data_IF_910525096907
#
_entry.id   IF_910525096907
#
_cell.length_a   1.000
_cell.length_b   1.000
_cell.length_c   1.000
_cell.angle_alpha   90.00
_cell.angle_beta   90.00
_cell.angle_gamma   90.00
#
_symmetry.space_group_name_H-M   'P 1'
#
loop_
_entity.id
_entity.type
_entity.pdbx_description
1 polymer ?
#
# COMPACT_ATOMS: atom_id res chain seq x y z
N UNK A 1 14.79 -2.24 28.81
CA UNK A 1 13.41 -1.39 28.36
C UNK A 1 12.53 -2.27 27.35
N UNK A 2 11.34 -2.12 27.43
CA UNK A 2 10.75 -3.28 26.13
C UNK A 2 10.89 -2.40 24.76
N UNK A 3 10.89 -3.53 24.26
CA UNK A 3 11.47 -3.19 22.77
C UNK A 3 10.56 -2.02 21.59
N UNK A 4 11.11 -1.27 20.93
CA UNK A 4 10.27 -0.65 19.91
C UNK A 4 10.57 -1.43 18.25
N UNK A 5 10.24 -2.58 18.86
CA UNK A 5 10.03 -3.11 17.16
C UNK A 5 8.51 -3.01 17.00
N UNK A 6 8.45 -1.77 16.45
CA UNK A 6 7.46 -0.90 15.49
C UNK A 6 7.63 -0.65 14.43
N UNK A 7 7.89 -1.50 13.72
CA UNK A 7 8.12 -1.62 11.93
C UNK A 7 7.09 -2.13 11.47
N UNK A 8 6.70 -1.24 10.52
CA UNK A 8 5.81 -0.73 9.47
C UNK A 8 4.97 -2.24 8.86
N UNK A 9 3.70 -2.40 9.40
CA UNK A 9 2.90 -2.98 9.16
C UNK A 9 1.27 -1.60 8.89
N UNK A 10 0.25 -2.28 7.69
CA UNK A 10 -0.42 -1.28 7.46
C UNK A 10 -0.95 -1.47 9.47
N UNK A 11 -0.43 -0.30 9.98
CA UNK A 11 -0.82 0.54 11.26
C UNK A 11 -1.98 0.92 10.59
N UNK A 12 -3.15 0.24 10.98
CA UNK A 12 -4.66 1.09 11.02
C UNK A 12 -4.87 2.26 11.80
N UNK A 13 -4.12 3.09 11.33
CA UNK A 13 -4.17 4.47 11.52
C UNK A 13 -5.51 5.81 10.83
N UNK A 14 -5.97 6.34 11.36
CA UNK A 14 -7.22 6.73 10.56
C UNK A 14 -6.32 7.71 9.52
N UNK A 15 -5.25 8.24 9.25
CA UNK A 15 -4.90 8.53 7.93
C UNK A 15 -4.01 7.53 6.86
N UNK A 16 -3.83 6.66 7.52
CA UNK A 16 -3.61 5.44 6.35
C UNK A 16 -5.28 4.42 5.76
N UNK A 17 -5.96 5.08 6.31
CA UNK A 17 -7.58 4.74 5.35
C UNK A 17 -7.57 3.24 4.38
N UNK A 18 -7.24 2.66 5.58
CA UNK A 18 -6.88 1.19 4.98
C UNK A 18 -8.75 0.55 4.90
N UNK A 19 -9.36 1.15 4.91
CA UNK A 19 -11.13 1.23 4.69
C UNK A 19 -11.18 1.90 3.60
N UNK A 20 -10.47 2.44 2.71
CA UNK A 20 -11.01 4.09 1.48
C UNK A 20 -11.32 3.08 0.79
N UNK A 21 -10.80 1.68 -0.05
CA UNK A 21 -11.68 1.35 -1.24
C UNK A 21 -13.09 0.55 -1.04
N UNK A 22 -13.64 0.32 0.57
CA UNK A 22 -14.76 0.03 0.59
C UNK A 22 -16.09 1.24 0.58
N UNK A 23 -15.28 2.07 0.29
CA UNK A 23 -16.27 3.38 0.74
C UNK A 23 -17.39 3.75 -0.26
N UNK A 24 -16.54 2.73 -2.11
CA UNK A 24 -17.61 2.75 -3.13
C UNK A 24 -17.92 1.07 -2.82
N UNK A 25 -19.19 1.24 -2.08
CA UNK A 25 -19.41 -0.05 -2.33
C UNK A 25 -19.52 -0.59 -3.53
N UNK A 26 -20.26 0.14 -4.16
CA UNK A 26 -20.66 -0.77 -5.38
C UNK A 26 -19.11 -0.66 -6.86
N UNK A 27 -18.38 -0.33 -6.29
CA UNK A 27 -17.24 -0.83 -7.10
C UNK A 27 -16.32 -1.76 -6.04
N UNK A 28 -16.51 -1.39 -5.19
CA UNK A 28 -15.35 -2.66 -4.19
C UNK A 28 -16.62 -4.21 -4.54
N UNK A 29 -17.96 -4.27 -4.66
CA UNK A 29 -18.42 -5.53 -4.69
C UNK A 29 -17.97 -5.92 -6.36
N UNK A 30 -18.09 -4.14 -7.20
CA UNK A 30 -17.96 -5.22 -8.94
C UNK A 30 -16.43 -5.57 -8.95
N UNK A 31 -15.45 -4.65 -7.98
CA UNK A 31 -13.71 -5.74 -7.90
C UNK A 31 -14.00 -6.82 -7.12
N UNK A 32 -14.47 -7.20 -6.33
CA UNK A 32 -14.51 -8.49 -5.89
C UNK A 32 -15.27 -9.45 -6.65
N UNK A 33 -16.38 -9.16 -7.71
CA UNK A 33 -17.18 -10.43 -8.18
C UNK A 33 -16.24 -10.35 -9.60
N UNK A 34 -15.74 -9.45 -10.23
CA UNK A 34 -15.17 -9.75 -11.57
C UNK A 34 -14.52 -10.81 -12.32
N UNK A 35 -15.20 -11.49 -13.07
CA UNK A 35 -15.04 -12.67 -13.35
C UNK A 35 -13.99 -12.87 -14.51
N UNK A 36 -13.45 -11.80 -14.60
CA UNK A 36 -12.20 -11.45 -15.60
C UNK A 36 -11.11 -11.44 -14.76
N UNK A 37 -11.40 -10.77 -14.13
CA UNK A 37 -9.91 -10.42 -13.15
C UNK A 37 -10.11 -10.91 -11.88
N UNK A 38 -10.20 -11.92 -11.46
CA UNK A 38 -10.73 -12.16 -10.03
C UNK A 38 -9.36 -11.65 -9.12
N UNK A 39 -9.69 -11.13 -7.89
CA UNK A 39 -8.64 -10.47 -7.16
C UNK A 39 -9.66 -10.89 -5.75
N UNK A 40 -8.11 -11.23 -5.05
CA UNK A 40 -8.49 -11.65 -3.15
C UNK A 40 -7.54 -10.27 -2.77
N UNK A 41 -8.51 -9.62 -2.02
CA UNK A 41 -7.51 -8.64 -0.70
C UNK A 41 -7.58 -8.99 0.60
N UNK A 42 -6.28 -8.78 1.33
CA UNK A 42 -5.55 -9.10 2.48
C UNK A 42 -5.05 -7.84 2.79
N UNK A 43 -6.06 -7.55 4.50
CA UNK A 43 -5.72 -6.97 5.17
C UNK A 43 -5.00 -7.34 6.38
N UNK A 44 -3.92 -6.74 6.90
CA UNK A 44 -3.06 -7.22 8.04
C UNK A 44 -2.59 -6.26 8.77
N UNK A 45 -2.63 -6.49 10.02
CA UNK A 45 -2.12 -5.75 10.87
C UNK A 45 -3.11 -5.22 12.51
N UNK A 46 -2.58 -4.27 12.77
CA UNK A 46 -3.90 -4.42 14.21
C UNK A 46 -3.90 -2.53 14.73
N UNK A 47 -4.88 -2.25 14.94
CA UNK A 47 -4.94 -0.74 15.57
C UNK A 47 -4.35 -0.69 16.57
N UNK A 48 -3.55 0.60 16.69
CA UNK A 48 -3.20 1.33 18.10
C UNK A 48 -4.51 0.93 19.20
N UNK A 49 -4.22 0.94 20.56
CA UNK A 49 -4.84 0.55 21.84
C UNK A 49 -6.32 1.76 21.87
N UNK A 50 -5.71 2.87 21.83
CA UNK A 50 -6.63 4.38 22.12
C UNK A 50 -7.01 4.91 20.61
N UNK A 51 -6.47 4.39 19.75
CA UNK A 51 -7.42 4.76 18.13
C UNK A 51 -8.52 4.09 17.92
N UNK A 52 -9.52 4.69 18.11
CA UNK A 52 -11.08 4.21 18.23
C UNK A 52 -11.50 4.43 16.61
N UNK A 53 -11.43 5.55 16.26
CA UNK A 53 -11.68 5.42 14.59
C UNK A 53 -11.12 4.51 13.34
N UNK A 54 -9.63 3.84 14.04
CA UNK A 54 -8.68 2.68 13.49
C UNK A 54 -9.72 1.59 14.27
N UNK A 55 -9.76 1.19 15.03
CA UNK A 55 -10.41 0.60 16.15
C UNK A 55 -12.02 -0.05 15.06
N UNK A 56 -12.76 0.98 15.06
CA UNK A 56 -13.78 0.67 14.19
C UNK A 56 -13.69 0.57 12.88
N UNK A 57 -12.50 1.11 11.81
CA UNK A 57 -12.73 0.72 10.70
C UNK A 57 -12.06 -0.59 10.94
N UNK A 58 -11.22 -1.28 11.13
CA UNK A 58 -10.94 -2.20 11.78
C UNK A 58 -11.93 -3.61 11.92
N UNK A 59 -12.76 -3.81 12.73
CA UNK A 59 -13.84 -3.87 13.04
C UNK A 59 -14.60 -4.49 11.87
N UNK A 60 -15.15 -3.20 11.17
CA UNK A 60 -15.91 -2.98 9.59
C UNK A 60 -15.16 -4.68 8.70
N UNK A 61 -13.54 -3.66 8.66
CA UNK A 61 -13.04 -5.04 7.91
C UNK A 61 -13.33 -6.75 8.44
N UNK A 62 -12.63 -6.48 9.69
CA UNK A 62 -13.54 -8.19 9.60
C UNK A 62 -14.54 -8.52 9.86
N UNK A 63 -15.82 -7.74 9.59
CA UNK A 63 -16.86 -8.10 9.49
C UNK A 63 -17.20 -8.06 7.50
N UNK A 64 -16.12 -7.13 6.99
CA UNK A 64 -16.42 -7.80 5.78
C UNK A 64 -15.84 -8.79 5.36
N UNK A 65 -15.01 -9.53 5.36
CA UNK A 65 -14.24 -10.37 5.36
C UNK A 65 -15.07 -11.61 5.93
N UNK A 66 -15.53 -11.79 6.52
CA UNK A 66 -17.12 -12.59 6.43
C UNK A 66 -18.25 -12.83 5.99
N UNK A 67 -18.70 -11.85 5.42
CA UNK A 67 -19.31 -11.00 4.32
C UNK A 67 -18.62 -11.82 2.74
N UNK A 68 -17.44 -11.41 2.21
CA UNK A 68 -16.79 -11.85 0.90
C UNK A 68 -16.05 -13.04 1.25
N UNK A 69 -15.98 -14.24 0.27
CA UNK A 69 -14.92 -15.34 0.51
C UNK A 69 -13.32 -14.74 -0.36
N UNK A 70 -13.59 -13.52 -1.27
CA UNK A 70 -12.10 -13.35 -1.41
C UNK A 70 -11.79 -11.63 -0.42
N UNK A 71 -12.12 -11.83 0.65
CA UNK A 71 -11.85 -10.95 1.53
C UNK A 71 -11.13 -11.51 2.84
N UNK A 72 -9.92 -11.04 3.34
CA UNK A 72 -9.32 -11.85 4.42
C UNK A 72 -8.91 -10.84 5.17
N UNK A 73 -8.71 -10.73 6.33
CA UNK A 73 -8.11 -9.64 7.53
C UNK A 73 -7.23 -10.67 8.44
N UNK A 74 -6.26 -10.98 8.32
CA UNK A 74 -4.89 -11.39 9.18
C UNK A 74 -4.90 -10.23 10.27
N UNK A 75 -5.08 -11.31 11.29
CA UNK A 75 -5.40 -10.69 13.12
C UNK A 75 -4.39 -10.94 13.59
N UNK A 76 -3.19 -10.16 14.63
CA UNK A 76 -2.27 -10.17 15.26
C UNK A 76 -1.10 -9.77 13.96
N UNK A 77 -0.10 -9.15 14.83
CA UNK A 77 1.13 -8.85 14.17
C UNK A 77 2.68 -9.70 14.63
N UNK A 78 2.91 -10.43 13.31
CA UNK A 78 3.91 -11.15 13.78
C UNK A 78 5.13 -10.36 12.69
N UNK A 79 6.60 -10.57 12.44
CA UNK A 79 7.44 -10.49 11.71
C UNK A 79 7.18 -11.39 10.67
N UNK A 80 7.31 -12.74 10.86
CA UNK A 80 6.58 -13.61 10.15
C UNK A 80 5.72 -13.83 8.73
N UNK A 81 4.53 -13.31 9.59
CA UNK A 81 3.25 -12.67 8.91
C UNK A 81 3.61 -11.96 8.05
N UNK A 82 4.23 -10.84 8.14
CA UNK A 82 4.64 -9.30 7.39
C UNK A 82 5.36 -10.19 6.20
N UNK A 83 6.32 -10.91 6.84
CA UNK A 83 7.33 -11.59 5.33
C UNK A 83 6.73 -12.01 4.39
N UNK A 84 5.77 -13.38 4.88
CA UNK A 84 5.14 -13.66 3.71
C UNK A 84 3.99 -13.29 3.06
N UNK A 85 3.35 -12.39 3.43
CA UNK A 85 2.70 -11.55 2.96
C UNK A 85 3.46 -10.64 1.86
N UNK A 86 4.45 -9.82 2.31
CA UNK A 86 5.07 -9.38 0.99
C UNK A 86 5.82 -10.02 0.24
N UNK A 87 5.90 -11.88 0.34
CA UNK A 87 6.63 -12.44 -0.64
C UNK A 87 5.30 -13.34 -1.47
N UNK A 88 4.19 -13.22 -0.74
CA UNK A 88 2.87 -13.28 -1.66
C UNK A 88 2.12 -12.61 -2.67
N UNK A 89 2.40 -11.00 -2.10
CA UNK A 89 1.67 -9.89 -2.90
C UNK A 89 2.44 -10.27 -4.43
N UNK A 90 1.20 -10.00 -5.26
CA UNK A 90 1.48 -8.94 -6.64
C UNK A 90 1.15 -7.94 -6.35
N UNK A 91 0.40 -7.05 -5.75
CA UNK A 91 0.33 -5.72 -5.60
C UNK A 91 0.70 -5.41 -4.23
N UNK A 92 0.81 -3.88 -3.68
CA UNK A 92 1.10 -3.59 -2.29
C UNK A 92 0.42 -2.51 -2.47
N UNK A 93 -0.74 -2.25 -1.94
CA UNK A 93 -1.72 -1.11 -2.11
C UNK A 93 -1.49 -0.26 -0.45
N UNK A 94 -0.97 1.07 -1.14
CA UNK A 94 -1.02 1.95 0.27
C UNK A 94 -1.39 3.11 -0.23
N UNK A 95 -2.46 3.66 0.98
CA UNK A 95 -3.10 4.99 0.78
C UNK A 95 -3.46 6.04 1.67
N UNK A 96 -1.85 6.14 2.30
CA UNK A 96 -1.99 7.17 3.43
C UNK A 96 -2.87 8.56 2.34
N UNK A 97 -3.67 9.50 3.86
CA UNK A 97 -3.27 10.96 3.53
C UNK A 97 -2.78 11.63 3.24
N UNK A 98 -2.18 12.06 2.26
CA UNK A 98 -1.35 13.32 1.77
C UNK A 98 -1.35 14.95 2.94
N UNK A 99 -0.27 15.33 3.09
CA UNK A 99 1.44 14.28 3.74
C UNK A 99 0.90 14.26 5.09
N UNK A 100 0.78 12.71 5.16
CA UNK A 100 1.08 12.36 6.69
C UNK A 100 1.43 11.36 6.43
N UNK A 101 1.87 10.69 5.38
CA UNK A 101 3.35 9.69 5.33
C UNK A 101 4.67 10.43 5.26
N UNK A 102 4.86 10.25 6.99
CA UNK A 102 6.66 10.55 6.93
C UNK A 102 7.51 9.66 6.02
N UNK A 103 7.57 8.54 5.75
CA UNK A 103 8.40 7.70 4.72
C UNK A 103 7.81 5.88 4.49
N UNK A 104 7.49 4.99 5.28
CA UNK A 104 6.46 3.65 5.12
C UNK A 104 7.81 2.74 4.12
N UNK A 105 8.58 2.09 4.98
CA UNK A 105 9.62 0.75 4.94
C UNK A 105 8.81 -0.20 4.22
N UNK A 106 7.20 -0.38 5.14
CA UNK A 106 6.46 -1.37 4.26
C UNK A 106 6.54 -1.92 2.49
N UNK A 107 6.34 -0.68 2.00
CA UNK A 107 5.76 -0.31 0.50
C UNK A 107 7.64 -0.91 -0.29
N UNK A 108 8.45 -0.59 0.67
CA UNK A 108 9.57 -0.32 -0.01
C UNK A 108 10.00 -2.22 0.34
N UNK A 109 9.78 -2.46 1.71
CA UNK A 109 10.04 -4.06 1.66
C UNK A 109 9.31 -5.18 0.75
N UNK A 110 7.93 -4.70 0.32
CA UNK A 110 7.40 -4.95 -0.88
C UNK A 110 7.83 -5.36 -1.91
N UNK A 111 7.87 -4.43 -2.37
CA UNK A 111 8.91 -3.89 -3.90
C UNK A 111 10.17 -4.91 -3.93
N UNK A 112 11.13 -5.02 -2.66
CA UNK A 112 12.36 -6.09 -2.38
C UNK A 112 11.91 -6.85 -2.59
N UNK A 113 10.84 -7.45 -2.61
CA UNK A 113 9.98 -8.95 -2.31
C UNK A 113 9.25 -9.55 -4.00
N UNK A 114 9.19 -7.92 -4.59
CA UNK A 114 8.42 -8.67 -6.35
C UNK A 114 7.07 -8.02 -5.73
N UNK A 115 6.35 -7.75 -5.29
CA UNK A 115 5.28 -6.72 -4.53
C UNK A 115 5.36 -5.33 -5.59
N UNK A 116 3.98 -5.59 -6.66
CA UNK A 116 4.09 -4.06 -7.49
C UNK A 116 3.04 -3.15 -6.16
N UNK A 117 3.66 -1.92 -6.40
CA UNK A 117 3.01 -0.60 -5.24
C UNK A 117 2.66 -0.06 -6.26
N UNK A 118 1.62 0.32 -5.79
CA UNK A 118 0.24 1.26 -6.15
C UNK A 118 -0.08 2.10 -4.67
N UNK A 119 -0.02 3.17 -5.17
CA UNK A 119 0.27 4.08 -3.72
C UNK A 119 -0.67 5.63 -3.71
N UNK A 120 -0.76 6.76 -3.30
CA UNK A 120 -1.13 7.88 -3.30
C UNK A 120 0.05 8.44 -2.80
N UNK A 121 0.44 9.74 -3.78
CA UNK A 121 1.75 10.48 -3.56
C UNK A 121 2.16 10.71 -2.24
N UNK A 122 2.82 10.19 -1.72
CA UNK A 122 3.22 10.30 0.25
C UNK A 122 4.37 9.63 0.72
N UNK A 123 5.54 10.28 1.32
CA UNK A 123 5.96 9.66 2.03
C UNK A 123 7.17 8.73 0.59
N UNK A 124 8.35 8.06 0.92
CA UNK A 124 9.17 7.66 0.40
C UNK A 124 8.24 7.27 -1.09
N UNK A 125 7.25 6.93 -1.58
CA UNK A 125 6.62 6.71 -2.96
C UNK A 125 7.10 8.41 -3.68
N UNK A 126 7.11 9.29 -3.14
CA UNK A 126 7.66 10.38 -4.21
C UNK A 126 9.03 10.46 -4.28
N UNK A 127 10.27 9.50 -4.04
CA UNK A 127 11.24 9.51 -4.02
C UNK A 127 11.79 8.31 -5.34
N UNK A 128 10.11 7.26 -5.19
CA UNK A 128 10.94 5.98 -5.50
C UNK A 128 10.27 5.88 -6.70
N UNK A 129 8.49 6.26 -7.03
CA UNK A 129 7.60 5.72 -8.23
C UNK A 129 7.71 6.23 -9.56
N UNK A 130 8.13 5.84 -10.52
CA UNK A 130 8.05 5.94 -11.92
C UNK A 130 6.28 5.12 -12.75
N UNK A 131 5.01 5.95 -12.36
CA UNK A 131 4.24 5.58 -12.80
C UNK A 131 4.60 4.73 -14.25
N UNK A 132 3.50 3.41 -14.05
CA UNK A 132 3.42 2.43 -14.90
C UNK A 132 5.18 2.01 -15.26
N UNK A 133 6.24 2.30 -14.58
CA UNK A 133 7.52 1.66 -14.88
C UNK A 133 7.96 1.05 -13.82
N UNK A 134 7.53 1.15 -12.70
CA UNK A 134 8.10 0.60 -11.41
C UNK A 134 7.06 0.39 -10.09
N UNK A 135 5.96 1.04 -10.50
CA UNK A 135 4.66 0.88 -9.57
C UNK A 135 3.58 2.32 -10.51
N UNK A 136 2.53 2.05 -9.80
CA UNK A 136 1.52 3.17 -10.12
C UNK A 136 1.09 3.93 -8.80
N UNK A 137 1.04 5.30 -8.96
CA UNK A 137 0.69 6.26 -8.16
C UNK A 137 -0.39 7.36 -8.61
N UNK A 138 -1.35 7.57 -7.55
CA UNK A 138 -2.16 8.46 -7.97
C UNK A 138 -1.49 9.85 -7.89
N UNK A 139 -2.34 10.43 -9.26
CA UNK A 139 -1.57 11.67 -9.16
C UNK A 139 -1.99 12.76 -8.00
N UNK A 140 -0.60 13.68 -7.81
CA UNK A 140 -1.16 15.10 -6.76
C UNK A 140 -1.87 15.38 -7.18
N UNK A 141 -2.68 16.15 -6.25
CA UNK A 141 -3.63 17.35 -6.46
C UNK A 141 -3.31 18.46 -5.76
N UNK A 142 -3.90 19.98 -5.30
CA UNK A 142 -3.56 20.68 -4.32
C UNK A 142 -3.97 20.69 -2.85
N UNK A 143 -3.16 19.69 -2.66
CA UNK A 143 -3.33 19.19 -1.12
C UNK A 143 -3.49 20.49 -0.39
N UNK A 144 -2.97 21.80 0.06
CA UNK A 144 -3.59 22.40 0.63
C UNK A 144 -4.57 23.31 0.44
N UNK A 145 -5.20 23.05 -0.67
CA UNK A 145 -6.52 24.07 -1.22
C UNK A 145 -8.15 22.78 -1.51
N UNK A 146 -7.82 22.21 -1.08
CA UNK A 146 -8.91 21.25 -0.47
C UNK A 146 -9.06 20.37 0.33
N UNK A 147 -10.84 20.16 0.98
CA UNK A 147 -10.64 19.35 2.39
C UNK A 147 -10.57 17.64 2.08
N UNK A 148 -10.66 17.60 3.50
CA UNK A 148 -9.80 16.25 3.54
C UNK A 148 -11.22 15.60 3.32
N UNK A 149 -12.22 15.66 2.60
CA UNK A 149 -12.99 14.90 2.42
C UNK A 149 -13.35 14.71 0.87
N UNK A 150 -12.84 16.82 0.16
CA UNK A 150 -12.61 15.77 -1.18
C UNK A 150 -11.35 15.32 -1.80
N UNK A 151 -10.38 15.12 -0.66
CA UNK A 151 -8.87 14.04 -1.13
C UNK A 151 -9.32 12.95 -0.71
N UNK A 152 -9.98 12.37 0.01
CA UNK A 152 -10.40 11.16 0.37
C UNK A 152 -11.78 10.87 -1.17
N UNK A 153 -12.12 11.54 -1.60
CA UNK A 153 -13.06 10.98 -2.81
C UNK A 153 -12.16 11.13 -3.96
N UNK A 154 -11.31 12.06 -4.15
CA UNK A 154 -10.30 12.17 -5.05
C UNK A 154 -9.33 10.59 -5.19
N UNK A 155 -8.88 10.68 -4.12
CA UNK A 155 -7.79 9.35 -3.92
C UNK A 155 -8.68 7.97 -4.14
N UNK A 156 -9.64 7.95 -3.78
CA UNK A 156 -10.88 6.60 -4.12
C UNK A 156 -11.00 6.33 -5.71
N UNK A 157 -11.58 8.02 -6.26
CA UNK A 157 -11.50 7.65 -7.24
C UNK A 157 -10.79 7.21 -8.23
N UNK A 158 -9.58 7.59 -8.22
CA UNK A 158 -8.22 7.30 -9.15
C UNK A 158 -7.72 6.29 -8.55
N UNK A 159 -7.78 5.73 -7.32
CA UNK A 159 -7.21 4.26 -7.12
C UNK A 159 -8.11 3.28 -7.69
N UNK A 160 -9.18 3.51 -8.15
CA UNK A 160 -10.00 2.99 -8.60
C UNK A 160 -9.71 2.79 -10.07
N UNK A 161 -9.28 4.19 -10.74
CA UNK A 161 -9.30 3.98 -12.27
C UNK A 161 -8.07 3.49 -12.34
N UNK A 162 -6.89 3.38 -11.75
CA UNK A 162 -5.98 2.61 -11.84
C UNK A 162 -5.60 1.06 -11.64
N UNK A 163 -6.52 0.69 -10.95
CA UNK A 163 -6.52 -0.80 -10.67
C UNK A 163 -7.78 -1.30 -11.56
N UNK A 164 -8.72 -0.75 -12.14
CA UNK A 164 -9.61 -1.34 -13.23
C UNK A 164 -9.02 -0.85 -14.63
N UNK A 165 -8.50 -0.11 -15.06
CA UNK A 165 -8.16 0.49 -16.41
C UNK A 165 -6.59 0.01 -16.24
N UNK A 166 -5.49 -0.15 -15.31
CA UNK A 166 -3.76 -0.02 -15.28
C UNK A 166 -3.94 -1.59 -14.73
N UNK A 167 -3.95 -1.57 -13.25
CA UNK A 167 -3.44 -2.75 -13.05
C UNK A 167 -4.34 -4.20 -12.83
N UNK A 168 -5.20 -3.89 -13.53
CA UNK A 168 -5.90 -5.36 -13.25
C UNK A 168 -5.94 -6.11 -14.96
N UNK A 169 -5.60 -5.16 -16.25
CA UNK A 169 -5.62 -5.48 -17.32
C UNK A 169 -4.12 -5.44 -17.46
N UNK A 170 -3.61 -5.49 -17.37
CA UNK A 170 -1.67 -5.01 -16.99
C UNK A 170 -1.16 -6.94 -16.60
N UNK A 171 -2.16 -6.99 -15.33
CA UNK A 171 -1.73 -8.32 -14.64
C UNK A 171 -2.32 -9.48 -15.47
N UNK A 172 -3.44 -9.42 -15.84
CA UNK A 172 -4.42 -10.85 -16.42
C UNK A 172 -3.89 -10.82 -18.02
N UNK A 173 -3.89 -9.89 -18.94
CA UNK A 173 -3.85 -9.63 -20.40
C UNK A 173 -2.21 -9.34 -20.66
N UNK A 174 -0.92 -8.58 -19.85
CA UNK A 174 0.15 -8.42 -20.17
C UNK A 174 1.36 -8.77 -19.25
N UNK A 175 1.06 -10.60 -19.20
CA UNK A 175 2.01 -10.72 -18.41
C UNK A 175 3.51 -10.41 -18.08
N UNK A 176 4.01 -10.28 -19.67
CA UNK A 176 5.21 -9.82 -19.73
C UNK A 176 5.78 -8.20 -19.42
N UNK A 177 4.94 -7.77 -19.64
CA UNK A 177 4.89 -6.22 -18.99
C UNK A 177 4.48 -6.25 -17.57
N UNK A 178 3.77 -6.69 -16.37
CA UNK A 178 3.76 -6.79 -15.39
C UNK A 178 5.02 -7.09 -14.88
N UNK A 179 6.07 -8.27 -15.62
CA UNK A 179 7.08 -8.83 -15.01
C UNK A 179 7.96 -7.83 -14.89
N UNK A 180 8.17 -6.93 -16.17
CA UNK A 180 8.74 -5.89 -16.02
C UNK A 180 8.90 -5.12 -14.99
N UNK A 181 7.10 -4.53 -15.11
CA UNK A 181 7.38 -3.51 -13.97
C UNK A 181 7.48 -4.49 -12.48
N UNK A 182 7.51 -5.36 -12.34
CA UNK A 182 8.11 -6.22 -11.14
C UNK A 182 9.55 -5.49 -10.79
N UNK A 183 10.18 -6.50 -11.67
CA UNK A 183 11.60 -6.16 -11.89
C UNK A 183 12.08 -4.90 -11.60
N UNK A 184 11.62 -3.97 -12.50
CA UNK A 184 12.01 -2.13 -11.75
C UNK A 184 11.67 -1.75 -10.81
N UNK A 185 11.07 -2.08 -10.40
CA UNK A 185 10.46 -1.99 -8.87
C UNK A 185 11.40 -2.67 -8.11
N UNK A 186 12.13 -4.06 -8.45
CA UNK A 186 13.23 -4.41 -7.07
C UNK A 186 14.34 -4.19 -7.46
N UNK A 187 14.66 -4.14 -8.61
CA UNK A 187 15.98 -3.14 -9.12
C UNK A 187 16.28 -1.70 -8.39
N UNK A 188 14.80 -0.92 -8.86
CA UNK A 188 15.34 0.41 -8.44
C UNK A 188 15.17 1.20 -6.58
N UNK A 189 14.16 -0.09 -5.86
CA UNK A 189 13.86 -0.14 -4.43
C UNK A 189 15.38 -0.77 -3.87
N UNK A 190 16.16 -1.40 -4.18
CA UNK A 190 17.35 -2.30 -3.68
C UNK A 190 18.19 -1.08 -4.11
N UNK A 191 18.74 0.03 -4.73
CA UNK A 191 19.91 0.76 -5.08
C UNK A 191 19.43 1.84 -4.27
N UNK A 192 18.14 2.43 -3.88
CA UNK A 192 17.96 3.63 -3.38
C UNK A 192 17.64 3.73 -2.41
N UNK A 193 16.88 2.54 -1.60
CA UNK A 193 16.80 1.89 -0.14
C UNK A 193 17.70 0.85 0.31
N UNK A 194 18.73 0.60 -0.01
CA UNK A 194 19.58 -0.15 0.90
C UNK A 194 20.17 0.79 2.22
N UNK A 195 20.06 -0.37 3.15
CA UNK A 195 20.79 0.28 4.59
C UNK A 195 22.24 0.20 4.53
N UNK A 196 23.09 -0.75 3.47
CA UNK A 196 24.14 -0.17 3.43
C UNK A 196 24.59 0.99 2.98
N UNK A 197 23.83 1.40 1.71
CA UNK A 197 24.33 2.80 1.44
C UNK A 197 23.77 3.72 1.91
N UNK A 198 22.72 4.32 3.08
CA UNK A 198 22.33 4.92 3.84
C UNK A 198 23.45 4.92 4.97
N UNK A 199 23.84 4.02 5.28
CA UNK A 199 24.78 3.54 6.66
C UNK A 199 26.16 4.10 6.13
N UNK A 200 26.73 4.22 4.95
CA UNK A 200 28.00 4.41 4.50
C UNK A 200 27.95 6.40 4.01
N UNK A 201 26.81 6.82 3.52
CA UNK A 201 26.21 7.74 3.61
C UNK A 201 26.46 8.73 4.77
N UNK A 202 25.58 8.37 5.37
CA UNK A 202 25.87 8.87 7.01
C UNK A 202 27.60 9.01 7.51
N UNK A 203 28.25 7.73 7.02
CA UNK A 203 29.93 8.09 7.78
C UNK A 203 30.66 9.25 6.86
N UNK A 204 30.02 8.62 5.38
CA UNK A 204 30.73 10.07 4.47
C UNK A 204 30.37 11.45 4.98
N UNK A 205 29.03 11.85 5.41
CA UNK A 205 28.98 13.12 5.10
C UNK A 205 28.76 13.40 6.85
N UNK A 206 28.33 12.97 7.35
CA UNK A 206 28.02 13.27 8.85
C UNK A 206 29.46 12.73 9.90
N UNK A 207 30.29 12.17 9.52
CA UNK A 207 31.07 11.43 10.44
C UNK A 207 32.66 11.78 9.81
N UNK A 208 32.77 12.37 9.20
CA UNK A 208 34.22 13.07 8.79
C UNK A 208 35.14 14.26 9.71
#
# INVERSE_FOLDING_TARGET
SPNSDYSDFVCFAGYKRAELLTRDEARFEALLNNPKYPVQIIWAGKPYPVDYPAISDFNMLVHLSKKYDHVAVCIGYELGLSKRLKQASDLWLNNPRVPREASGTSGMTAAMNGAVNCSTNDGWICEFINHGNNGFVVPPIDYENVSVHEQDQYDLNKLYEILENQVLPLYYENPDVWREITRNGMRDVRWQFDSNRMAKEYYEILYK
#
